data_IF_929963628248
#
_entry.id   IF_929963628248
#
_cell.length_a   1.000
_cell.length_b   1.000
_cell.length_c   1.000
_cell.angle_alpha   90.00
_cell.angle_beta   90.00
_cell.angle_gamma   90.00
#
_symmetry.space_group_name_H-M   'P 1'
#
loop_
_entity.id
_entity.type
_entity.pdbx_description
1 polymer ?
#
# COMPACT_ATOMS: atom_id res chain seq x y z
N UNK A 1 -34.69 20.49 1.51
CA UNK A 1 -34.67 19.65 0.33
C UNK A 1 -33.10 18.96 0.65
N UNK A 2 -33.29 17.31 0.73
CA UNK A 2 -32.50 16.56 1.59
C UNK A 2 -31.88 16.19 0.30
N UNK A 3 -30.10 16.72 -0.35
CA UNK A 3 -29.49 16.11 -0.83
C UNK A 3 -29.30 15.42 -0.58
N UNK A 4 -29.38 13.84 -0.76
CA UNK A 4 -28.66 12.17 -0.09
C UNK A 4 -27.14 12.45 -0.89
N UNK A 5 -26.47 12.51 0.28
CA UNK A 5 -24.96 12.12 0.59
C UNK A 5 -24.63 10.86 0.07
N UNK A 6 -25.01 10.39 -1.65
CA UNK A 6 -24.99 9.05 -2.48
C UNK A 6 -23.45 9.22 -2.30
N UNK A 7 -22.40 8.34 -2.00
CA UNK A 7 -21.14 8.45 -2.30
C UNK A 7 -21.36 7.65 -4.14
N UNK A 8 -20.65 8.75 -4.86
CA UNK A 8 -21.27 8.11 -6.36
C UNK A 8 -20.72 6.83 -6.48
N UNK A 9 -21.20 5.84 -7.10
CA UNK A 9 -20.88 4.54 -7.75
C UNK A 9 -19.70 4.21 -8.52
N UNK A 10 -19.28 5.53 -9.05
CA UNK A 10 -18.18 5.83 -9.82
C UNK A 10 -16.92 5.50 -8.86
N UNK A 11 -16.49 6.25 -7.96
CA UNK A 11 -15.96 6.30 -6.40
C UNK A 11 -15.85 4.85 -5.85
N UNK A 12 -16.77 4.23 -5.81
CA UNK A 12 -16.61 2.87 -5.00
C UNK A 12 -16.00 2.13 -6.34
N UNK A 13 -16.20 1.81 -7.43
CA UNK A 13 -16.06 1.13 -8.24
C UNK A 13 -14.27 1.11 -8.39
N UNK A 14 -14.09 2.48 -8.18
CA UNK A 14 -12.51 3.27 -8.35
C UNK A 14 -11.66 2.46 -7.07
N UNK A 15 -12.32 2.57 -5.54
CA UNK A 15 -11.49 2.21 -4.86
C UNK A 15 -11.80 0.62 -4.91
N UNK A 16 -12.36 -0.17 -5.46
CA UNK A 16 -12.89 -1.93 -5.20
C UNK A 16 -11.72 -2.02 -6.43
N UNK A 17 -12.02 -1.39 -7.27
CA UNK A 17 -10.70 -2.16 -8.97
C UNK A 17 -9.34 -1.79 -7.70
N UNK A 18 -9.25 -0.55 -6.95
CA UNK A 18 -7.67 -0.08 -6.59
C UNK A 18 -7.43 -1.26 -5.50
N UNK A 19 -8.31 -1.78 -5.05
CA UNK A 19 -7.84 -2.60 -3.83
C UNK A 19 -7.65 -4.32 -4.08
N UNK A 20 -8.33 -4.19 -5.48
CA UNK A 20 -8.44 -5.72 -6.12
C UNK A 20 -6.97 -5.79 -6.99
N UNK A 21 -6.49 -4.55 -6.94
CA UNK A 21 -5.52 -4.48 -8.05
C UNK A 21 -4.45 -5.08 -7.33
N UNK A 22 -4.48 -3.81 -6.08
CA UNK A 22 -3.45 -4.49 -5.02
C UNK A 22 -2.86 -5.30 -4.78
N UNK A 23 -4.74 -6.09 -3.91
CA UNK A 23 -4.24 -7.89 -3.89
C UNK A 23 -3.83 -8.78 -4.47
N UNK A 24 -4.27 -8.72 -5.94
CA UNK A 24 -3.87 -9.57 -7.12
C UNK A 24 -2.37 -9.62 -7.10
N UNK A 25 -1.71 -7.97 -7.18
CA UNK A 25 -0.23 -8.23 -7.32
C UNK A 25 0.14 -8.72 -5.99
N UNK A 26 -0.03 -8.23 -4.98
CA UNK A 26 0.15 -8.38 -3.66
C UNK A 26 -0.10 -10.57 -3.59
N UNK A 27 -0.82 -11.22 -3.89
CA UNK A 27 -0.78 -12.68 -4.48
C UNK A 27 0.37 -12.96 -5.60
N UNK A 28 0.16 -12.46 -6.78
CA UNK A 28 1.13 -12.91 -7.80
C UNK A 28 2.74 -12.96 -7.33
N UNK A 29 3.13 -11.55 -6.16
CA UNK A 29 4.65 -11.55 -5.51
C UNK A 29 4.75 -12.86 -4.70
N UNK A 30 3.65 -13.33 -3.52
CA UNK A 30 3.71 -13.97 -2.85
C UNK A 30 3.81 -15.62 -3.15
N UNK A 31 3.22 -15.76 -5.03
CA UNK A 31 3.15 -17.20 -5.51
C UNK A 31 4.34 -17.65 -5.74
N UNK A 32 5.84 -16.86 -5.11
CA UNK A 32 7.13 -17.19 -5.57
C UNK A 32 7.63 -18.18 -3.76
N UNK A 33 7.78 -19.14 -4.67
CA UNK A 33 7.91 -20.00 -2.60
C UNK A 33 8.96 -19.62 -1.59
N UNK A 34 10.15 -18.67 -1.89
CA UNK A 34 10.58 -18.25 -1.11
C UNK A 34 10.86 -17.33 -0.62
N UNK A 35 9.55 -16.43 -0.91
CA UNK A 35 9.65 -14.79 -0.37
C UNK A 35 8.25 -14.76 0.67
N UNK A 36 8.45 -14.21 2.06
CA UNK A 36 7.46 -13.84 3.20
C UNK A 36 7.42 -12.20 2.58
N UNK A 37 5.82 -12.47 3.21
CA UNK A 37 5.12 -10.74 2.86
C UNK A 37 6.64 -10.06 3.04
N UNK A 38 7.26 -10.13 4.50
CA UNK A 38 8.21 -8.80 4.60
C UNK A 38 9.57 -8.30 3.94
N UNK A 39 9.90 -9.50 3.07
CA UNK A 39 10.59 -9.30 1.97
C UNK A 39 10.36 -8.43 0.82
N UNK A 40 9.00 -7.63 1.05
CA UNK A 40 8.26 -6.92 0.14
C UNK A 40 7.50 -5.40 1.23
N UNK A 41 8.39 -5.52 2.45
CA UNK A 41 8.00 -4.63 3.35
C UNK A 41 8.46 -2.91 2.83
N UNK A 42 9.81 -3.29 1.99
CA UNK A 42 9.74 -1.82 1.23
C UNK A 42 9.15 -0.88 0.04
N UNK A 43 8.34 -1.94 -0.59
CA UNK A 43 7.21 -1.19 -1.63
C UNK A 43 6.00 -0.55 -0.59
N UNK A 44 5.57 -0.85 0.80
CA UNK A 44 4.87 0.55 1.51
C UNK A 44 4.81 1.87 1.33
N UNK A 45 6.58 2.03 1.53
CA UNK A 45 6.40 3.50 1.28
C UNK A 45 6.87 3.72 -0.20
N UNK A 46 7.40 3.06 -1.24
CA UNK A 46 7.25 3.39 -2.33
C UNK A 46 5.79 3.58 -3.56
N UNK A 47 5.28 2.76 -2.70
CA UNK A 47 3.91 3.67 -3.15
C UNK A 47 3.47 4.58 -3.20
N UNK A 48 3.14 5.12 -2.17
CA UNK A 48 2.71 6.75 -2.09
C UNK A 48 4.15 7.59 -2.32
N UNK A 49 5.08 7.04 -2.55
CA UNK A 49 6.16 8.26 -2.94
C UNK A 49 5.99 8.22 -4.79
N UNK A 50 5.79 7.26 -5.07
CA UNK A 50 5.66 6.85 -7.03
C UNK A 50 4.32 7.24 -7.02
N UNK A 51 3.18 7.82 -6.29
CA UNK A 51 1.85 8.21 -6.48
C UNK A 51 2.30 9.91 -6.38
N UNK A 52 3.10 10.22 -5.54
CA UNK A 52 3.06 11.50 -5.28
C UNK A 52 4.03 12.06 -6.21
N UNK A 53 4.34 11.58 -6.70
CA UNK A 53 5.49 12.20 -8.19
C UNK A 53 4.28 11.94 -9.47
N UNK A 54 3.67 10.82 -9.84
CA UNK A 54 2.56 11.14 -10.69
C UNK A 54 1.40 11.94 -10.62
N UNK A 55 1.20 12.42 -9.49
CA UNK A 55 0.08 13.57 -8.69
C UNK A 55 0.97 14.83 -9.10
N UNK A 56 2.41 15.15 -9.32
CA UNK A 56 2.88 16.24 -9.65
C UNK A 56 3.03 16.49 -11.15
N UNK A 57 2.91 15.06 -11.71
CA UNK A 57 3.08 15.21 -13.27
C UNK A 57 1.82 15.54 -13.36
N UNK A 58 1.04 14.83 -13.34
CA UNK A 58 -0.55 14.67 -13.61
C UNK A 58 -1.62 15.12 -13.45
N UNK A 59 -1.49 15.31 -11.28
CA UNK A 59 -2.70 16.03 -11.15
C UNK A 59 -2.97 17.18 -10.69
N UNK A 60 -2.16 18.11 -11.14
CA UNK A 60 -1.83 19.56 -10.72
C UNK A 60 -2.92 20.00 -11.65
N UNK A 61 -3.42 19.31 -12.58
CA UNK A 61 -4.09 20.19 -13.58
C UNK A 61 -5.54 19.60 -13.80
N UNK A 62 -5.41 18.62 -12.77
CA UNK A 62 -7.34 17.52 -13.27
C UNK A 62 -7.10 17.55 -11.29
N UNK A 63 -8.08 17.63 -10.86
CA UNK A 63 -7.76 17.06 -9.43
C UNK A 63 -8.61 15.95 -9.38
N UNK A 64 -9.82 15.20 -9.91
CA UNK A 64 -10.14 14.15 -10.30
C UNK A 64 -9.22 12.48 -10.39
N UNK A 65 -7.94 12.93 -11.41
CA UNK A 65 -6.91 12.43 -11.77
C UNK A 65 -6.12 12.41 -10.40
N UNK A 66 -5.48 13.14 -10.09
CA UNK A 66 -4.83 13.16 -8.71
C UNK A 66 -5.10 12.19 -7.64
N UNK A 67 -6.89 12.29 -7.15
CA UNK A 67 -7.13 11.77 -6.03
C UNK A 67 -7.10 10.18 -6.65
N UNK A 68 -7.81 10.26 -7.98
CA UNK A 68 -7.39 8.68 -8.45
C UNK A 68 -6.10 7.75 -8.48
N UNK A 69 -5.25 8.80 -8.86
CA UNK A 69 -3.51 8.34 -8.58
C UNK A 69 -2.86 8.10 -7.22
N UNK A 70 -3.62 9.44 -6.32
CA UNK A 70 -3.53 9.31 -4.53
C UNK A 70 -4.32 7.38 -4.16
N UNK A 71 -5.15 7.44 -4.29
CA UNK A 71 -6.27 6.25 -4.52
C UNK A 71 -5.55 4.85 -4.59
N UNK A 72 -4.69 4.67 -5.67
CA UNK A 72 -3.73 3.49 -5.81
C UNK A 72 -2.34 3.65 -5.21
N UNK A 73 -1.69 4.91 -4.86
CA UNK A 73 -0.78 4.48 -3.93
C UNK A 73 -1.41 4.33 -2.04
N UNK A 74 -2.22 4.49 -1.98
CA UNK A 74 -2.68 4.21 -0.47
C UNK A 74 -2.86 2.88 -0.56
N UNK A 75 -4.09 2.36 -1.42
CA UNK A 75 -4.85 0.94 -1.33
C UNK A 75 -3.45 0.19 -1.38
N UNK A 76 -2.60 0.44 -2.75
CA UNK A 76 -0.94 -0.98 -2.57
C UNK A 76 -0.46 -0.42 -1.56
N UNK A 77 0.20 0.68 -0.73
CA UNK A 77 0.26 0.54 0.50
C UNK A 77 -0.19 -0.05 1.84
N UNK A 78 -1.49 0.44 1.88
CA UNK A 78 -2.88 -0.61 3.08
C UNK A 78 -2.68 -2.24 3.00
N UNK A 79 -2.64 -2.59 1.41
CA UNK A 79 -2.44 -4.07 1.35
C UNK A 79 -1.40 -4.90 1.80
N UNK A 80 -0.24 -4.08 1.14
CA UNK A 80 1.37 -4.56 2.04
C UNK A 80 1.77 -4.74 3.20
N UNK A 81 0.96 -3.59 3.65
CA UNK A 81 1.09 -3.08 5.45
C UNK A 81 0.25 -4.02 6.21
N UNK A 82 -0.82 -4.47 5.63
CA UNK A 82 -1.49 -5.75 6.66
C UNK A 82 -0.94 -6.81 6.13
N UNK A 83 -0.49 -7.39 4.75
CA UNK A 83 0.05 -8.61 4.58
C UNK A 83 1.18 -8.96 5.67
N UNK A 84 2.32 -7.65 5.63
CA UNK A 84 3.54 -7.82 6.62
C UNK A 84 3.16 -7.51 7.66
N UNK A 85 2.25 -7.14 8.53
CA UNK A 85 1.73 -7.12 9.97
C UNK A 85 0.80 -8.30 10.14
N UNK A 86 0.15 -9.13 8.96
CA UNK A 86 -0.02 -10.23 9.03
C UNK A 86 1.13 -11.63 9.45
N UNK A 87 2.03 -11.53 8.32
CA UNK A 87 3.32 -12.67 8.27
C UNK A 87 3.88 -12.11 9.54
N UNK A 88 3.86 -10.56 10.30
CA UNK A 88 5.29 -10.28 11.69
C UNK A 88 4.42 -11.00 12.60
N UNK A 89 2.87 -10.96 13.05
CA UNK A 89 2.37 -11.24 14.26
C UNK A 89 1.37 -12.04 14.01
N UNK A 90 1.15 -12.95 12.92
CA UNK A 90 -0.07 -14.28 13.43
C UNK A 90 1.41 -15.47 12.44
N UNK A 91 2.12 -15.01 11.66
CA UNK A 91 2.74 -16.11 11.25
C UNK A 91 4.14 -16.51 12.01
N UNK A 92 4.50 -15.43 12.86
CA UNK A 92 5.53 -15.04 13.92
C UNK A 92 6.89 -15.08 13.39
N UNK A 93 6.69 -14.86 11.67
CA UNK A 93 7.92 -14.57 11.05
C UNK A 93 9.02 -13.61 11.59
N UNK A 94 9.17 -13.26 12.57
CA UNK A 94 9.29 -12.03 13.69
C UNK A 94 10.34 -13.09 14.80
N UNK A 95 9.68 -13.78 15.44
CA UNK A 95 10.08 -15.35 16.59
C UNK A 95 11.89 -15.21 16.12
N UNK A 96 12.25 -15.26 15.26
CA UNK A 96 13.91 -15.67 14.67
C UNK A 96 14.99 -14.48 14.53
N UNK A 97 15.65 -14.33 15.84
CA UNK A 97 16.41 -13.01 15.54
C UNK A 97 16.61 -12.02 15.01
N UNK A 98 15.54 -10.55 15.46
CA UNK A 98 16.03 -9.47 15.66
C UNK A 98 17.57 -9.52 15.36
N UNK A 99 18.38 -9.27 14.42
CA UNK A 99 19.33 -8.04 14.67
C UNK A 99 18.91 -6.72 15.30
N UNK A 100 19.09 -7.00 16.70
CA UNK A 100 19.06 -5.30 17.33
C UNK A 100 20.24 -4.72 16.75
N UNK A 101 20.69 -3.99 15.93
CA UNK A 101 21.55 -2.92 15.68
C UNK A 101 21.39 -2.11 16.79
N UNK A 102 21.42 -1.89 17.77
CA UNK A 102 21.81 -0.30 18.57
C UNK A 102 23.02 0.02 18.01
N UNK A 103 23.04 1.49 17.31
CA UNK A 103 24.19 2.14 17.11
C UNK A 103 23.93 3.68 18.39
N UNK A 104 25.26 2.94 18.58
CA UNK A 104 25.61 4.12 19.50
C UNK A 104 25.97 5.05 19.38
N UNK A 105 25.66 6.30 19.26
CA UNK A 105 25.52 7.64 18.03
C UNK A 105 26.72 8.60 18.98
N UNK A 106 26.87 8.24 20.11
CA UNK A 106 28.29 8.75 20.74
C UNK A 106 28.78 7.84 22.11
N UNK A 107 30.25 7.43 21.97
CA UNK A 107 30.90 6.87 22.98
C UNK A 107 31.35 7.91 23.75
#
# INVERSE_FOLDING_TARGET
MSNNDKIPRVLIAKIGFSFIFALVLLAFLLMSPSKSAVHYSWMIPVFPLISFGLILLFGLHDSEKGGSIALFGVSFSSVFSLAVAYDLFVNGTASGSYVESSRVWFS
#
